data_IF_587681748053
#
_entry.id   IF_587681748053
#
_cell.length_a   1.000
_cell.length_b   1.000
_cell.length_c   1.000
_cell.angle_alpha   90.00
_cell.angle_beta   90.00
_cell.angle_gamma   90.00
#
_symmetry.space_group_name_H-M   'P 1'
#
loop_
_entity.id
_entity.type
_entity.pdbx_description
1 polymer ?
#
# COMPACT_ATOMS: atom_id res chain seq x y z
N UNK A 1 -21.59 -18.70 -15.81
CA UNK A 1 -20.60 -17.69 -16.14
C UNK A 1 -19.21 -17.25 -17.12
N UNK A 2 -18.61 -17.52 -18.20
CA UNK A 2 -17.72 -17.63 -18.60
C UNK A 2 -16.67 -17.23 -18.47
N UNK A 3 -15.31 -18.03 -18.19
CA UNK A 3 -13.74 -17.66 -17.82
C UNK A 3 -13.57 -16.24 -18.96
N UNK A 4 -14.23 -16.16 -20.06
CA UNK A 4 -13.33 -14.61 -20.48
C UNK A 4 -14.21 -13.63 -20.33
N UNK A 5 -15.22 -13.07 -19.44
CA UNK A 5 -16.14 -12.60 -18.43
C UNK A 5 -15.28 -11.84 -17.53
N UNK A 6 -14.70 -12.34 -16.59
CA UNK A 6 -14.12 -12.65 -15.64
C UNK A 6 -12.91 -12.40 -16.16
N UNK A 7 -12.03 -12.67 -17.31
CA UNK A 7 -10.17 -11.85 -17.80
C UNK A 7 -11.22 -10.78 -18.05
N UNK A 8 -11.92 -10.40 -18.94
CA UNK A 8 -12.11 -8.57 -19.55
C UNK A 8 -12.31 -7.57 -18.15
N UNK A 9 -13.29 -8.41 -17.24
CA UNK A 9 -13.50 -7.31 -15.83
C UNK A 9 -12.05 -7.23 -14.83
N UNK A 10 -11.02 -8.80 -15.13
CA UNK A 10 -9.34 -8.12 -14.22
C UNK A 10 -9.03 -7.23 -15.49
N UNK A 11 -8.76 -7.50 -16.38
CA UNK A 11 -8.00 -6.56 -17.54
C UNK A 11 -8.86 -5.04 -17.61
N UNK A 12 -10.07 -4.58 -17.08
CA UNK A 12 -10.79 -3.50 -16.85
C UNK A 12 -9.49 -2.33 -16.38
N UNK A 13 -9.55 -1.36 -16.74
CA UNK A 13 -8.80 -0.23 -16.41
C UNK A 13 -9.21 0.67 -14.84
N UNK A 14 -8.48 0.96 -14.06
CA UNK A 14 -9.22 1.19 -12.39
C UNK A 14 -8.55 3.16 -12.51
N UNK A 15 -8.22 3.42 -12.84
CA UNK A 15 -8.42 5.15 -13.15
C UNK A 15 -9.05 5.72 -11.97
N UNK A 16 -10.28 5.51 -12.26
CA UNK A 16 -11.18 5.62 -11.14
C UNK A 16 -11.20 5.51 -9.36
N UNK A 17 -10.34 4.12 -9.03
CA UNK A 17 -9.85 3.40 -8.12
C UNK A 17 -8.37 4.68 -7.58
N UNK A 18 -7.54 4.74 -8.87
CA UNK A 18 -6.29 5.13 -8.30
C UNK A 18 -6.54 6.75 -8.34
N UNK A 19 -7.42 7.31 -9.19
CA UNK A 19 -7.50 8.77 -8.72
C UNK A 19 -8.29 8.83 -7.49
N UNK A 20 -8.92 7.83 -6.82
CA UNK A 20 -9.31 8.17 -5.46
C UNK A 20 -7.91 8.12 -4.45
N UNK A 21 -7.52 7.28 -4.47
CA UNK A 21 -6.51 6.85 -3.56
C UNK A 21 -6.03 7.92 -3.59
N UNK A 22 -4.77 8.36 -4.69
CA UNK A 22 -4.32 9.73 -4.62
C UNK A 22 -4.62 10.97 -4.40
N UNK A 23 -6.29 11.43 -4.47
CA UNK A 23 -6.75 11.97 -4.01
C UNK A 23 -6.97 12.16 -2.15
N UNK A 24 -7.17 10.99 -1.50
CA UNK A 24 -7.20 10.79 -0.18
C UNK A 24 -5.87 10.61 0.66
N UNK A 25 -4.89 9.90 0.33
CA UNK A 25 -3.91 9.98 0.44
C UNK A 25 -2.81 11.24 0.18
N UNK A 26 -3.20 11.89 -1.03
CA UNK A 26 -2.59 13.48 -0.99
C UNK A 26 -2.91 14.52 -0.09
N UNK A 27 -4.49 14.05 0.13
CA UNK A 27 -5.05 15.10 1.55
C UNK A 27 -4.24 15.02 2.83
N UNK A 28 -4.12 13.61 3.09
CA UNK A 28 -3.93 13.10 4.09
C UNK A 28 -2.53 13.82 4.34
N UNK A 29 -1.40 13.10 3.63
CA UNK A 29 -0.18 13.93 3.49
C UNK A 29 -0.49 15.23 3.86
N UNK A 30 -1.16 16.00 3.08
CA UNK A 30 -0.76 17.24 3.27
C UNK A 30 -1.10 18.15 4.70
N UNK A 31 -2.09 17.16 5.31
CA UNK A 31 -2.26 17.34 6.82
C UNK A 31 -1.33 16.69 7.81
N UNK A 32 -0.67 16.09 7.03
CA UNK A 32 0.45 15.52 8.38
C UNK A 32 1.77 16.72 8.40
N UNK A 33 1.68 17.09 7.20
CA UNK A 33 3.17 18.41 6.77
C UNK A 33 2.37 19.77 7.47
N UNK A 34 1.17 19.98 7.44
CA UNK A 34 0.36 21.03 8.22
C UNK A 34 1.03 21.39 9.23
N UNK A 35 0.76 19.99 10.00
CA UNK A 35 1.16 19.51 11.52
C UNK A 35 2.51 19.50 11.74
N UNK A 36 3.56 19.13 11.36
CA UNK A 36 4.83 18.14 11.39
C UNK A 36 5.47 18.65 10.22
N UNK A 37 6.50 19.32 10.07
CA UNK A 37 8.07 19.95 9.37
C UNK A 37 8.68 18.97 8.91
N UNK A 38 8.75 17.62 10.07
CA UNK A 38 10.03 16.25 10.08
C UNK A 38 9.27 15.27 9.94
N UNK A 39 8.15 15.06 9.44
CA UNK A 39 7.68 13.45 9.08
C UNK A 39 9.14 12.70 8.03
N UNK A 40 9.19 11.70 8.30
CA UNK A 40 10.24 10.84 7.74
C UNK A 40 9.81 9.80 6.65
N UNK A 41 8.98 9.09 7.24
CA UNK A 41 8.27 7.71 7.08
C UNK A 41 6.58 8.02 6.61
N UNK A 42 6.29 7.20 5.73
CA UNK A 42 4.64 6.50 5.37
C UNK A 42 4.38 5.77 4.55
N UNK A 43 3.41 4.73 5.16
CA UNK A 43 2.92 3.10 4.69
C UNK A 43 1.47 3.51 4.38
N UNK A 44 1.09 2.96 3.38
CA UNK A 44 0.18 2.27 3.23
C UNK A 44 0.02 0.64 3.65
N UNK A 45 -0.60 0.51 4.37
CA UNK A 45 -1.54 -1.08 4.86
C UNK A 45 -2.70 -1.64 4.20
N UNK A 46 -2.53 -2.18 3.36
CA UNK A 46 -3.64 -2.71 2.39
C UNK A 46 -4.67 -3.75 3.06
N UNK A 47 -4.15 -4.68 4.22
CA UNK A 47 -4.88 -5.51 4.51
C UNK A 47 -3.98 -6.75 4.33
N UNK A 48 -4.17 -7.92 4.14
CA UNK A 48 -2.84 -8.83 4.44
C UNK A 48 -2.99 -9.49 2.48
N UNK A 49 -1.75 -9.89 2.46
CA UNK A 49 -1.49 -10.79 1.32
C UNK A 49 -2.28 -11.49 0.21
N UNK A 50 -3.47 -11.84 1.42
CA UNK A 50 -4.32 -12.70 0.55
C UNK A 50 -5.93 -11.84 0.31
N UNK A 51 -5.54 -10.64 0.86
CA UNK A 51 -7.37 -9.29 0.76
C UNK A 51 -6.81 -8.06 1.00
N UNK A 52 -7.03 -7.31 -0.02
CA UNK A 52 -7.20 -5.80 0.29
C UNK A 52 -8.76 -5.13 0.30
N UNK A 53 -9.01 -4.62 1.28
CA UNK A 53 -10.27 -4.80 2.17
C UNK A 53 -10.20 -2.91 2.57
N UNK A 54 -9.30 -2.89 3.98
CA UNK A 54 -9.43 -1.17 4.49
C UNK A 54 -7.63 -0.70 4.19
N UNK A 55 -7.41 0.44 3.93
CA UNK A 55 -6.21 0.41 3.60
C UNK A 55 -6.46 1.41 4.60
N UNK A 56 -4.91 1.79 5.57
CA UNK A 56 -4.68 1.90 6.97
C UNK A 56 -3.57 2.67 6.49
N UNK A 57 -2.98 4.34 6.87
CA UNK A 57 -2.19 4.75 6.57
C UNK A 57 -1.28 4.81 8.19
N UNK A 58 0.07 4.67 7.81
CA UNK A 58 1.29 4.40 9.49
C UNK A 58 2.07 5.95 8.72
N UNK A 59 2.52 6.08 9.84
CA UNK A 59 3.66 7.19 9.69
C UNK A 59 4.47 7.73 10.58
N UNK A 60 5.58 7.99 10.31
CA UNK A 60 6.47 8.45 11.45
C UNK A 60 7.51 9.86 11.18
N UNK A 61 7.69 10.91 12.40
CA UNK A 61 8.21 11.93 12.47
C UNK A 61 9.70 11.26 12.80
N UNK A 62 10.86 12.25 12.71
CA UNK A 62 11.83 12.15 12.92
C UNK A 62 12.06 12.28 14.82
N UNK A 63 11.25 12.99 15.44
CA UNK A 63 10.90 12.50 16.88
C UNK A 63 10.06 11.34 17.40
N UNK A 64 9.39 10.39 16.74
CA UNK A 64 8.73 9.28 17.10
C UNK A 64 9.98 8.12 17.21
N UNK A 65 11.11 8.65 16.25
CA UNK A 65 11.79 7.71 17.08
C UNK A 65 12.63 7.86 18.52
N UNK A 66 12.71 6.83 19.09
CA UNK A 66 13.36 6.75 20.87
C UNK A 66 14.88 7.08 20.45
N UNK A 67 15.43 7.91 21.06
CA UNK A 67 16.99 8.30 20.71
C UNK A 67 17.86 6.76 20.84
N UNK A 68 17.28 5.66 21.71
CA UNK A 68 18.42 4.22 21.79
C UNK A 68 18.06 3.67 20.46
N UNK A 69 16.96 4.04 19.48
CA UNK A 69 17.04 3.34 18.09
C UNK A 69 17.14 4.23 16.97
N UNK A 70 17.73 5.49 17.55
CA UNK A 70 17.98 6.71 16.25
C UNK A 70 18.97 6.16 15.04
N UNK A 71 20.04 5.30 15.64
CA UNK A 71 21.15 4.49 14.48
C UNK A 71 20.47 3.01 14.26
N UNK A 72 19.50 2.92 14.87
CA UNK A 72 19.22 1.05 13.97
C UNK A 72 18.14 1.41 13.15
N UNK A 73 18.79 0.63 11.96
CA UNK A 73 17.91 0.54 10.97
C UNK A 73 16.77 -0.02 10.66
N UNK A 74 16.42 -0.80 11.58
CA UNK A 74 15.60 -2.12 11.63
C UNK A 74 13.83 -0.82 12.33
N UNK A 75 14.54 -0.09 13.14
CA UNK A 75 13.66 0.98 13.93
C UNK A 75 13.11 1.90 12.74
N UNK A 76 13.86 2.46 12.01
CA UNK A 76 13.61 3.29 11.06
C UNK A 76 12.78 2.64 9.80
N UNK A 77 13.06 1.73 9.43
CA UNK A 77 12.41 1.10 7.74
C UNK A 77 11.21 0.30 9.04
N UNK A 78 10.92 -0.24 9.76
CA UNK A 78 9.69 -1.30 10.18
C UNK A 78 8.58 -0.63 10.34
N UNK A 79 7.46 -0.97 9.66
CA UNK A 79 6.79 0.34 9.73
C UNK A 79 5.61 -0.66 10.60
N UNK A 80 5.95 -1.70 11.37
CA UNK A 80 5.49 -2.57 12.54
C UNK A 80 5.57 -1.40 13.88
N UNK A 81 7.20 -1.10 13.64
CA UNK A 81 7.87 -0.23 14.94
C UNK A 81 7.14 1.08 14.95
N UNK A 82 6.34 1.94 13.84
CA UNK A 82 6.01 2.87 13.91
C UNK A 82 5.12 3.46 15.30
N UNK A 83 4.96 4.65 15.51
CA UNK A 83 4.10 5.47 16.51
C UNK A 83 2.44 5.47 16.00
N UNK A 84 2.46 6.09 14.69
CA UNK A 84 1.06 6.51 14.32
C UNK A 84 0.28 5.78 12.88
N UNK A 85 -0.49 5.02 13.65
CA UNK A 85 -1.30 4.45 13.14
C UNK A 85 -2.92 5.66 12.77
N UNK A 86 -3.10 5.70 11.63
CA UNK A 86 -4.75 6.07 10.95
C UNK A 86 -5.36 5.50 10.71
N UNK A 87 -6.53 5.46 11.31
CA UNK A 87 -7.62 4.28 10.56
C UNK A 87 -9.00 5.35 10.28
N UNK A 88 -9.34 5.24 8.85
CA UNK A 88 -10.42 5.59 8.19
C UNK A 88 -10.80 6.50 7.74
N UNK A 89 -9.28 6.94 7.00
CA UNK A 89 -8.54 8.41 6.37
C UNK A 89 -9.20 8.08 4.86
N UNK A 90 -9.69 6.67 4.08
CA UNK A 90 -9.83 6.40 3.02
C UNK A 90 -10.83 6.30 2.39
N UNK A 91 -11.99 6.62 3.05
CA UNK A 91 -13.53 6.64 3.30
C UNK A 91 -13.93 6.39 1.91
N UNK A 92 -13.53 7.08 0.55
CA UNK A 92 -14.36 6.12 -0.48
C UNK A 92 -13.14 5.60 -1.09
N UNK A 93 -11.65 5.61 -0.52
CA UNK A 93 -11.03 4.69 -1.46
C UNK A 93 -11.83 2.82 -1.00
N UNK A 94 -11.97 2.73 -0.03
CA UNK A 94 -12.33 1.52 0.72
C UNK A 94 -13.85 1.50 0.28
N UNK A 95 -14.72 1.77 -0.16
CA UNK A 95 -16.00 2.03 -0.68
C UNK A 95 -15.92 1.62 -1.71
N UNK A 96 -14.33 2.27 -2.75
CA UNK A 96 -14.65 1.37 -4.16
C UNK A 96 -13.65 0.18 -4.32
N UNK A 97 -12.83 -0.32 -3.13
CA UNK A 97 -12.08 -1.61 -2.98
C UNK A 97 -13.31 -2.31 -2.77
N UNK A 98 -14.20 -2.39 -1.47
CA UNK A 98 -15.50 -3.33 -1.41
C UNK A 98 -16.51 -3.23 -2.20
N UNK A 99 -16.29 -2.55 -3.10
CA UNK A 99 -17.22 -2.86 -4.20
C UNK A 99 -16.93 -3.45 -5.77
N UNK A 100 -15.36 -3.42 -5.59
CA UNK A 100 -14.47 -4.04 -6.42
C UNK A 100 -14.56 -5.26 -6.04
N UNK A 101 -14.35 -5.74 -5.08
CA UNK A 101 -14.08 -7.11 -4.43
C UNK A 101 -15.86 -7.67 -4.26
N UNK A 102 -16.74 -6.90 -3.84
CA UNK A 102 -18.06 -7.78 -3.69
C UNK A 102 -17.99 -8.26 -5.59
N UNK A 103 -18.07 -7.39 -6.45
CA UNK A 103 -18.04 -7.59 -7.98
C UNK A 103 -17.43 -8.66 -8.06
N UNK A 104 -16.12 -8.61 -7.94
CA UNK A 104 -14.91 -10.13 -8.14
C UNK A 104 -16.02 -11.19 -7.13
N UNK A 105 -16.38 -11.07 -6.12
CA UNK A 105 -17.11 -12.72 -5.71
C UNK A 105 -18.24 -12.53 -6.36
N UNK A 106 -18.83 -12.34 -6.88
CA UNK A 106 -20.19 -11.99 -8.08
C UNK A 106 -20.05 -12.95 -9.25
N UNK A 107 -18.56 -13.11 -10.07
CA UNK A 107 -17.62 -13.38 -11.57
C UNK A 107 -17.40 -14.60 -11.10
N UNK A 108 -16.72 -14.64 -9.51
CA UNK A 108 -15.60 -15.93 -9.31
C UNK A 108 -16.68 -16.70 -8.51
N UNK A 109 -16.30 -18.35 -9.15
CA UNK A 109 -16.80 -19.15 -7.86
C UNK A 109 -15.46 -20.02 -7.77
N UNK A 110 -15.07 -20.13 -7.08
CA UNK A 110 -14.27 -21.34 -6.68
C UNK A 110 -14.95 -22.48 -6.32
N UNK A 111 -14.12 -23.51 -7.20
CA UNK A 111 -14.51 -24.53 -7.84
C UNK A 111 -14.27 -26.16 -6.65
N UNK A 112 -13.65 -25.58 -5.83
CA UNK A 112 -13.58 -25.80 -4.56
C UNK A 112 -13.12 -25.23 -2.97
N UNK A 113 -14.50 -25.12 -2.76
CA UNK A 113 -14.49 -24.07 -1.36
C UNK A 113 -13.75 -24.49 -0.24
N UNK A 114 -12.81 -25.57 -0.24
CA UNK A 114 -12.26 -26.58 0.73
C UNK A 114 -11.06 -26.17 0.60
N UNK A 115 -10.39 -25.61 -0.65
CA UNK A 115 -9.49 -24.72 -0.55
C UNK A 115 -9.08 -23.57 -0.22
N UNK A 116 -8.24 -23.78 0.42
CA UNK A 116 -7.24 -22.34 1.28
C UNK A 116 -6.26 -21.67 0.62
N UNK A 117 -5.70 -22.24 -0.59
CA UNK A 117 -5.16 -21.61 -1.47
C UNK A 117 -5.75 -20.99 -3.05
N UNK A 118 -5.12 -19.70 -2.91
CA UNK A 118 -5.72 -18.97 -4.02
C UNK A 118 -5.34 -19.45 -5.19
N UNK A 119 -6.47 -19.32 -6.33
CA UNK A 119 -6.21 -19.75 -7.75
C UNK A 119 -5.69 -18.59 -8.37
N UNK A 120 -5.78 -18.57 -9.77
CA UNK A 120 -5.06 -17.34 -10.70
C UNK A 120 -5.85 -16.05 -10.25
N UNK A 121 -7.24 -16.17 -10.91
CA UNK A 121 -8.25 -15.18 -10.77
C UNK A 121 -8.00 -14.54 -9.44
N UNK A 122 -8.26 -15.58 -7.87
CA UNK A 122 -8.44 -14.66 -6.99
C UNK A 122 -6.10 -13.85 -6.78
N UNK A 123 -5.68 -14.51 -7.68
CA UNK A 123 -3.94 -13.60 -6.74
C UNK A 123 -3.97 -12.52 -8.54
N UNK A 124 -4.78 -12.65 -9.32
CA UNK A 124 -4.86 -11.76 -10.01
C UNK A 124 -5.77 -10.57 -9.89
N UNK A 125 -6.72 -10.66 -9.31
CA UNK A 125 -7.56 -9.84 -8.53
C UNK A 125 -6.88 -8.81 -7.33
N UNK A 126 -6.22 -9.47 -6.31
CA UNK A 126 -5.13 -9.09 -5.30
C UNK A 126 -3.58 -8.32 -6.07
N UNK A 127 -3.11 -8.60 -7.06
CA UNK A 127 -2.55 -7.63 -7.91
C UNK A 127 -2.39 -7.06 -8.48
N UNK A 128 -4.01 -6.64 -9.10
CA UNK A 128 -4.76 -6.03 -9.83
C UNK A 128 -4.89 -4.53 -8.90
N UNK A 129 -5.54 -4.93 -7.25
CA UNK A 129 -5.74 -3.67 -6.35
C UNK A 129 -4.30 -2.99 -5.60
N UNK A 130 -3.25 -4.07 -5.49
CA UNK A 130 -1.75 -3.68 -5.45
C UNK A 130 -1.14 -2.80 -6.17
N UNK A 131 -1.30 -3.37 -7.48
CA UNK A 131 -0.97 -2.31 -8.28
C UNK A 131 -1.57 -0.91 -8.99
N UNK A 132 -3.18 -1.12 -8.48
CA UNK A 132 -3.60 0.47 -8.11
C UNK A 132 -3.12 1.18 -7.10
N UNK A 133 -2.74 1.00 -6.21
CA UNK A 133 -2.16 1.52 -4.91
C UNK A 133 -0.84 2.14 -5.41
N UNK A 134 -0.52 1.12 -5.65
CA UNK A 134 1.02 1.20 -5.95
C UNK A 134 1.52 2.68 -7.32
N UNK A 135 0.13 2.50 -8.22
CA UNK A 135 0.59 3.53 -9.51
C UNK A 135 0.23 4.81 -8.70
N UNK A 136 -0.89 4.65 -8.09
CA UNK A 136 -1.61 5.95 -6.93
C UNK A 136 -0.26 6.81 -6.23
N UNK A 137 0.60 6.22 -5.83
CA UNK A 137 1.66 6.25 -4.67
C UNK A 137 3.00 6.52 -6.09
N UNK A 138 3.24 6.32 -6.63
CA UNK A 138 4.09 6.82 -7.76
C UNK A 138 3.88 8.19 -8.33
N UNK A 139 2.72 8.02 -8.81
CA UNK A 139 2.21 9.99 -8.92
C UNK A 139 2.05 10.42 -7.99
N UNK A 140 1.88 10.43 -6.84
CA UNK A 140 2.00 11.24 -5.67
C UNK A 140 3.45 11.82 -5.42
N UNK A 141 4.49 10.71 -5.41
CA UNK A 141 5.80 10.43 -5.04
C UNK A 141 6.36 11.23 -6.37
N UNK A 142 6.04 11.25 -7.57
CA UNK A 142 6.38 12.36 -8.91
C UNK A 142 5.86 13.84 -8.58
N UNK A 143 5.00 13.87 -7.66
CA UNK A 143 4.09 15.29 -7.79
C UNK A 143 4.80 15.95 -6.24
N UNK A 144 5.69 15.35 -5.93
CA UNK A 144 6.62 16.12 -4.62
C UNK A 144 5.34 15.47 -3.16
N UNK A 145 4.32 15.30 -3.16
CA UNK A 145 3.13 15.05 -2.10
C UNK A 145 4.00 14.49 -0.69
N UNK A 146 5.32 13.25 -0.81
CA UNK A 146 5.70 13.17 0.46
C UNK A 146 7.24 14.02 1.04
N UNK A 147 7.58 15.24 0.04
CA UNK A 147 8.20 15.82 0.23
C UNK A 147 9.38 15.45 -0.41
N UNK A 148 10.98 15.10 0.92
CA UNK A 148 12.18 14.60 0.56
C UNK A 148 12.06 13.64 -0.16
N UNK A 149 13.10 13.19 -1.37
CA UNK A 149 13.37 12.39 -1.89
C UNK A 149 13.66 10.57 -1.12
N UNK A 150 14.63 11.44 0.10
CA UNK A 150 14.92 10.66 1.22
C UNK A 150 13.89 10.11 2.30
N UNK A 151 12.52 10.77 2.13
CA UNK A 151 11.18 10.32 2.73
C UNK A 151 11.19 9.10 2.54
N UNK A 152 10.90 8.05 3.57
CA UNK A 152 10.67 6.37 3.22
C UNK A 152 9.21 5.93 2.87
N UNK A 153 8.81 5.63 1.90
CA UNK A 153 7.31 5.31 1.15
C UNK A 153 7.02 3.82 0.65
N UNK A 154 5.97 3.45 1.49
CA UNK A 154 5.75 1.73 1.33
C UNK A 154 4.79 1.51 0.94
N UNK A 155 4.48 0.29 0.66
CA UNK A 155 3.49 -0.57 0.80
C UNK A 155 3.90 -1.54 1.54
N UNK A 156 2.90 -1.55 3.26
CA UNK A 156 3.72 -2.55 4.36
C UNK A 156 2.52 -3.70 4.36
N UNK A 157 2.85 -4.91 4.54
CA UNK A 157 1.90 -6.01 4.81
C UNK A 157 2.95 -6.45 5.90
N UNK A 158 1.99 -6.18 7.28
CA UNK A 158 2.87 -7.09 8.33
C UNK A 158 2.87 -8.78 7.96
N UNK A 159 4.00 -9.20 8.28
CA UNK A 159 4.51 -10.73 8.42
C UNK A 159 4.27 -11.07 7.31
N UNK A 160 4.22 -10.47 5.88
CA UNK A 160 4.51 -10.74 4.97
C UNK A 160 5.53 -10.93 3.68
N UNK A 161 5.75 -11.70 3.19
CA UNK A 161 7.38 -11.24 2.11
C UNK A 161 6.39 -10.91 0.53
N UNK A 162 5.61 -10.35 0.62
CA UNK A 162 4.36 -9.91 -0.41
C UNK A 162 5.35 -9.25 -1.72
N UNK A 163 5.78 -9.59 -2.75
CA UNK A 163 6.40 -8.81 -3.91
C UNK A 163 6.24 -7.29 -4.10
N UNK A 164 5.00 -6.71 -3.62
CA UNK A 164 4.67 -5.57 -3.69
C UNK A 164 5.11 -4.75 -2.60
N UNK A 165 5.63 -5.31 -1.42
CA UNK A 165 6.35 -4.69 -0.23
C UNK A 165 7.52 -3.96 -1.02
N UNK A 166 8.44 -4.84 -1.58
CA UNK A 166 9.92 -5.08 -1.99
C UNK A 166 9.75 -4.48 -3.61
N UNK A 167 8.88 -4.37 -4.54
CA UNK A 167 8.64 -3.69 -5.46
C UNK A 167 7.72 -1.88 -5.20
N UNK A 168 7.42 -1.67 -4.01
CA UNK A 168 7.15 -0.36 -3.52
C UNK A 168 8.21 0.43 -3.17
N UNK A 169 8.92 -0.27 -2.38
CA UNK A 169 10.09 0.02 -1.87
C UNK A 169 11.43 0.47 -2.98
N UNK A 170 11.40 -0.19 -3.62
CA UNK A 170 12.26 0.34 -4.97
C UNK A 170 11.95 1.50 -5.70
N UNK A 171 10.41 1.30 -6.44
CA UNK A 171 10.19 2.52 -6.65
C UNK A 171 9.47 3.79 -6.19
N UNK A 172 9.27 3.61 -5.22
CA UNK A 172 8.92 5.00 -4.41
C UNK A 172 10.28 5.46 -3.73
N UNK A 173 11.21 4.73 -3.24
CA UNK A 173 12.50 5.79 -3.06
C UNK A 173 13.54 5.91 -3.42
N UNK A 174 14.52 6.73 -2.97
CA UNK A 174 16.06 6.48 -3.39
C UNK A 174 16.39 5.36 -3.59
N UNK A 175 17.52 5.33 -4.21
CA UNK A 175 18.34 4.13 -4.32
C UNK A 175 19.32 3.81 -3.08
N UNK A 176 19.45 5.01 -2.68
CA UNK A 176 20.33 4.71 -1.06
C UNK A 176 19.16 3.90 0.21
N UNK A 177 17.67 4.41 -0.02
CA UNK A 177 16.92 4.31 1.14
C UNK A 177 16.63 2.74 0.49
N UNK A 178 16.46 2.19 -0.65
CA UNK A 178 15.85 1.22 -0.96
C UNK A 178 17.28 0.14 -0.60
N UNK A 179 18.42 0.52 -0.29
CA UNK A 179 19.81 -0.80 -0.40
C UNK A 179 19.72 -0.51 1.12
N UNK A 180 19.63 0.47 1.83
CA UNK A 180 19.34 0.36 3.09
C UNK A 180 18.21 -0.67 3.74
N UNK A 181 17.24 -0.63 3.22
CA UNK A 181 15.79 -1.37 3.21
C UNK A 181 16.11 -2.94 3.28
N UNK A 182 16.32 -2.86 1.79
CA UNK A 182 16.81 -4.68 1.19
C UNK A 182 18.05 -5.53 2.15
N UNK A 183 19.52 -4.37 2.74
CA UNK A 183 20.34 -5.03 3.76
C UNK A 183 19.17 -4.98 4.86
N UNK A 184 18.19 -5.05 5.33
CA UNK A 184 17.73 -5.42 6.61
C UNK A 184 16.65 -6.57 6.38
N UNK A 185 15.73 -6.47 5.65
CA UNK A 185 14.27 -7.18 5.30
C UNK A 185 14.47 -7.78 3.90
N UNK A 186 15.74 -7.96 2.93
CA UNK A 186 15.92 -8.11 1.62
C UNK A 186 16.49 -9.93 1.35
#
# INVERSE_FOLDING_TARGET
MTNTNLLKWLNRDDTELVNTIKSEVGQHVSKIHAISVNFYGYAILPGTSYSVDNLVAAFNRETDITPENTTDTYYRYSVDEWENYEHGEFINTNKLINSINSQFQQLHIKEDSNNFLMDEFEIAHVTKLHNAILKALIELRYDGIFGSNDNFVIIWIPDSDDEIIYQSAKVLNSASVYETFMAEFG
#
